data_IF_149371453570
#
_entry.id   IF_149371453570
#
_cell.length_a   1.000
_cell.length_b   1.000
_cell.length_c   1.000
_cell.angle_alpha   90.00
_cell.angle_beta   90.00
_cell.angle_gamma   90.00
#
_symmetry.space_group_name_H-M   'P 1'
#
loop_
_entity.id
_entity.type
_entity.pdbx_description
1 polymer ?
#
# COMPACT_ATOMS: atom_id res chain seq x y z
N UNK A 1 8.11 16.57 -11.74
CA UNK A 1 8.65 17.14 -10.81
C UNK A 1 8.74 15.95 -9.75
N UNK A 2 10.06 15.68 -9.70
CA UNK A 2 10.39 14.65 -8.64
C UNK A 2 10.39 15.11 -7.24
N UNK A 3 9.47 14.58 -6.10
CA UNK A 3 9.13 15.11 -5.12
C UNK A 3 10.41 14.14 -4.05
N UNK A 4 11.67 14.46 -4.18
CA UNK A 4 12.97 13.82 -3.34
C UNK A 4 12.83 14.45 -1.82
N UNK A 5 11.96 14.23 -1.31
CA UNK A 5 11.68 14.99 -0.15
C UNK A 5 12.26 14.12 1.34
N UNK A 6 13.29 14.10 1.16
CA UNK A 6 13.92 13.60 2.53
C UNK A 6 14.24 12.43 2.57
N UNK A 7 15.03 11.35 2.83
CA UNK A 7 14.70 9.99 2.96
C UNK A 7 13.81 9.83 4.05
N UNK A 8 13.05 8.84 3.67
CA UNK A 8 11.83 8.52 4.78
C UNK A 8 12.30 8.40 6.39
N UNK A 9 11.71 9.01 6.90
CA UNK A 9 11.87 9.25 8.35
C UNK A 9 11.76 7.74 9.17
N UNK A 10 12.48 7.88 10.63
CA UNK A 10 11.69 6.63 11.14
C UNK A 10 10.55 6.67 11.53
N UNK A 11 9.31 7.35 11.31
CA UNK A 11 8.40 7.39 11.37
C UNK A 11 7.63 7.68 9.88
N UNK A 12 8.18 6.73 9.19
CA UNK A 12 7.28 6.35 7.69
C UNK A 12 6.27 5.67 7.36
N UNK A 13 6.37 4.95 8.47
CA UNK A 13 5.24 3.89 8.84
C UNK A 13 4.03 4.28 9.54
N UNK A 14 2.41 4.55 8.53
CA UNK A 14 1.73 4.28 9.44
C UNK A 14 0.55 3.57 9.33
N UNK A 15 -0.38 2.89 9.94
CA UNK A 15 -1.17 2.24 10.43
C UNK A 15 -2.42 1.55 9.61
N UNK A 16 -2.32 0.71 8.48
CA UNK A 16 -3.57 0.62 7.93
C UNK A 16 -5.34 0.93 8.55
N UNK A 17 -5.91 1.72 8.66
CA UNK A 17 -7.13 2.34 8.92
C UNK A 17 -8.45 2.36 8.35
N UNK A 18 -9.39 2.16 8.66
CA UNK A 18 -10.94 2.47 8.36
C UNK A 18 -10.78 3.59 7.32
N UNK A 19 -9.85 4.45 7.75
CA UNK A 19 -10.08 5.93 7.30
C UNK A 19 -8.49 6.07 6.01
N UNK A 20 -7.61 5.44 5.92
CA UNK A 20 -6.83 4.87 5.13
C UNK A 20 -7.63 4.13 4.02
N UNK A 21 -8.15 3.36 3.93
CA UNK A 21 -9.37 2.74 3.01
C UNK A 21 -10.38 3.61 2.20
N UNK A 22 -10.71 4.41 3.32
CA UNK A 22 -11.65 5.34 2.53
C UNK A 22 -11.02 6.40 1.78
N UNK A 23 -9.98 6.64 2.14
CA UNK A 23 -8.92 7.88 1.18
C UNK A 23 -8.31 7.47 0.63
N UNK A 24 -8.07 5.68 0.24
CA UNK A 24 -8.16 5.10 -1.64
C UNK A 24 -9.12 5.28 -1.87
N UNK A 25 -10.29 4.70 -1.92
CA UNK A 25 -11.72 4.57 -2.36
C UNK A 25 -12.27 5.63 -2.54
N UNK A 26 -11.97 7.43 -2.08
CA UNK A 26 -12.45 8.28 -2.49
C UNK A 26 -11.41 8.80 -3.52
N UNK A 27 -9.84 8.41 -3.26
CA UNK A 27 -8.68 8.74 -4.84
C UNK A 27 -9.51 7.73 -5.91
N UNK A 28 -9.75 6.37 -5.90
CA UNK A 28 -10.01 5.64 -7.24
C UNK A 28 -11.59 6.29 -7.49
N UNK A 29 -12.43 6.49 -7.07
CA UNK A 29 -13.62 7.27 -7.34
C UNK A 29 -13.75 8.76 -8.02
N UNK A 30 -12.80 9.40 -7.62
CA UNK A 30 -12.31 10.77 -7.98
C UNK A 30 -11.55 10.65 -9.31
N UNK A 31 -10.61 9.77 -9.55
CA UNK A 31 -9.50 9.20 -10.84
C UNK A 31 -10.79 8.98 -11.47
N UNK A 32 -12.03 7.66 -11.26
CA UNK A 32 -12.99 7.58 -12.30
C UNK A 32 -13.83 8.42 -13.24
N UNK A 33 -13.88 9.40 -12.12
CA UNK A 33 -14.91 10.53 -12.37
C UNK A 33 -14.45 11.13 -13.25
N UNK A 34 -12.95 11.67 -13.29
CA UNK A 34 -12.22 12.27 -14.38
C UNK A 34 -12.16 11.66 -15.57
N UNK A 35 -11.62 10.54 -15.66
CA UNK A 35 -11.86 9.74 -16.71
C UNK A 35 -12.99 9.17 -17.89
N UNK A 36 -13.64 9.15 -16.88
CA UNK A 36 -15.09 9.71 -17.28
C UNK A 36 -16.19 10.44 -17.86
N UNK A 37 -15.31 11.97 -17.80
CA UNK A 37 -15.53 13.51 -17.97
C UNK A 37 -14.28 13.72 -19.46
N UNK A 38 -13.38 13.16 -19.02
CA UNK A 38 -11.97 13.06 -19.88
C UNK A 38 -12.67 11.93 -21.41
N UNK A 39 -13.27 11.07 -21.65
CA UNK A 39 -13.28 10.46 -22.29
C UNK A 39 -13.52 11.20 -23.99
N UNK A 40 -13.77 12.51 -23.74
CA UNK A 40 -13.84 13.12 -25.38
C UNK A 40 -12.65 13.95 -25.58
N UNK A 41 -11.58 13.93 -24.83
CA UNK A 41 -10.56 14.68 -25.59
C UNK A 41 -8.76 14.36 -25.71
N UNK A 42 -8.50 12.70 -25.00
CA UNK A 42 -7.51 12.11 -25.46
C UNK A 42 -7.19 10.74 -26.34
N UNK A 43 -6.69 11.08 -27.07
CA UNK A 43 -6.91 9.55 -28.15
C UNK A 43 -5.04 9.59 -28.17
N UNK A 44 -4.37 10.74 -27.86
CA UNK A 44 -2.51 10.70 -27.99
C UNK A 44 -2.28 11.45 -27.02
N UNK A 45 -2.24 10.25 -25.77
CA UNK A 45 -0.71 10.37 -24.84
C UNK A 45 -0.88 8.44 -24.49
N UNK A 46 0.39 8.39 -24.49
CA UNK A 46 0.75 7.17 -24.04
C UNK A 46 1.28 7.68 -22.85
N UNK A 47 0.29 7.78 -21.62
CA UNK A 47 1.09 7.95 -20.38
C UNK A 47 1.79 6.78 -19.84
N UNK A 48 2.77 6.85 -19.51
CA UNK A 48 3.75 5.77 -19.02
C UNK A 48 2.98 5.11 -17.95
N UNK A 49 2.37 3.81 -18.14
CA UNK A 49 1.65 3.10 -16.88
C UNK A 49 2.70 3.08 -15.53
N UNK A 50 2.51 3.72 -14.56
CA UNK A 50 3.58 3.96 -13.75
C UNK A 50 3.71 2.52 -13.26
N UNK A 51 4.89 2.40 -12.64
CA UNK A 51 5.73 1.01 -12.44
C UNK A 51 5.63 0.86 -10.99
N UNK A 52 5.33 -0.17 -10.22
CA UNK A 52 5.79 -0.59 -9.00
C UNK A 52 7.28 -0.52 -8.58
N UNK A 53 7.96 0.47 -7.32
CA UNK A 53 9.14 0.45 -7.28
C UNK A 53 10.15 -0.96 -7.18
N UNK A 54 11.37 -0.91 -7.78
CA UNK A 54 11.86 -2.14 -8.22
C UNK A 54 12.55 -2.53 -6.16
N UNK A 55 13.20 -2.16 -6.20
CA UNK A 55 13.16 -1.92 -4.27
C UNK A 55 12.27 -2.71 -3.23
N UNK A 56 11.10 -1.98 -3.69
CA UNK A 56 9.90 -2.33 -2.44
C UNK A 56 9.01 -3.09 -3.12
N UNK A 57 9.34 -4.27 -4.36
CA UNK A 57 8.70 -5.48 -4.31
C UNK A 57 8.73 -6.24 -3.58
N UNK A 58 7.37 -6.75 -3.47
CA UNK A 58 6.85 -7.66 -2.57
C UNK A 58 8.25 -9.54 -2.24
N UNK A 59 7.65 -9.50 -1.14
CA UNK A 59 9.48 -10.33 -0.67
C UNK A 59 10.75 -10.06 -0.57
N UNK A 60 10.59 -8.91 -1.05
CA UNK A 60 12.18 -8.14 -1.23
C UNK A 60 12.13 -7.46 0.65
N UNK A 61 13.40 -7.57 1.09
CA UNK A 61 13.54 -7.07 2.56
C UNK A 61 13.70 -5.53 2.10
N UNK A 62 12.88 -4.17 2.92
CA UNK A 62 12.49 -3.15 2.70
C UNK A 62 14.30 -2.29 2.75
N UNK A 63 14.29 -1.47 2.15
CA UNK A 63 15.85 -0.34 1.57
C UNK A 63 15.29 0.07 3.14
N UNK A 64 17.32 0.24 3.73
CA UNK A 64 17.74 0.62 5.04
C UNK A 64 17.37 2.35 5.19
N UNK A 65 17.50 2.96 3.99
CA UNK A 65 16.57 4.26 3.83
C UNK A 65 15.74 4.65 4.33
N UNK A 66 14.93 4.01 4.90
CA UNK A 66 13.62 3.80 5.33
C UNK A 66 13.66 3.68 7.64
N UNK A 67 15.02 3.49 8.01
CA UNK A 67 15.55 3.47 8.96
C UNK A 67 15.10 2.16 9.55
N UNK A 68 14.53 1.97 11.24
CA UNK A 68 14.20 0.71 11.74
C UNK A 68 12.84 0.86 12.66
N UNK A 69 11.73 -0.01 12.15
CA UNK A 69 10.49 0.01 11.57
C UNK A 69 10.08 -0.61 13.39
N UNK A 70 9.50 0.25 13.92
CA UNK A 70 8.99 -0.05 15.35
C UNK A 70 8.75 -1.12 15.56
N UNK A 71 9.07 -2.12 16.55
CA UNK A 71 8.26 -3.43 16.99
C UNK A 71 6.86 -3.60 17.17
N UNK A 72 6.07 -2.81 17.05
CA UNK A 72 5.10 -2.86 17.44
C UNK A 72 4.05 -2.56 16.19
N UNK A 73 4.80 -2.60 14.77
CA UNK A 73 4.17 -2.15 13.31
C UNK A 73 4.49 -3.63 12.91
N UNK A 74 5.11 -4.07 13.48
CA UNK A 74 5.93 -5.83 13.10
C UNK A 74 4.72 -6.62 13.45
N UNK A 75 4.04 -7.37 12.14
CA UNK A 75 2.73 -8.12 11.62
C UNK A 75 1.59 -7.44 11.71
N UNK A 76 1.44 -6.23 11.70
CA UNK A 76 0.62 -5.61 11.53
C UNK A 76 0.19 -4.98 10.19
N UNK A 77 -1.15 -4.22 9.95
CA UNK A 77 -1.19 -3.63 8.46
C UNK A 77 -0.79 -2.44 8.56
N UNK A 78 -0.79 -2.09 7.33
CA UNK A 78 0.07 -0.86 7.41
C UNK A 78 -0.20 0.17 5.76
N UNK A 79 -0.36 1.35 5.65
CA UNK A 79 -0.09 1.56 4.74
C UNK A 79 0.92 1.26 3.47
N UNK A 80 0.97 1.39 2.09
CA UNK A 80 1.60 1.04 1.67
C UNK A 80 2.65 2.12 1.04
N UNK A 81 3.87 2.28 0.82
CA UNK A 81 4.54 2.97 1.05
C UNK A 81 5.45 3.35 -0.17
N UNK A 82 4.74 2.84 -1.32
CA UNK A 82 5.21 2.69 -2.78
C UNK A 82 4.12 3.55 -3.10
N UNK A 83 4.42 4.40 -4.06
CA UNK A 83 3.29 5.63 -4.75
C UNK A 83 2.42 4.89 -5.82
N UNK A 84 2.33 3.83 -6.31
CA UNK A 84 2.17 3.03 -7.55
C UNK A 84 0.72 2.01 -6.62
N UNK A 85 0.62 2.15 -5.48
CA UNK A 85 -0.10 2.16 -4.75
C UNK A 85 -1.14 2.55 -3.87
N UNK A 86 -1.03 3.59 -3.84
CA UNK A 86 -1.56 4.84 -3.70
C UNK A 86 -3.35 4.60 -3.60
N UNK A 87 -3.57 4.86 -5.61
CA UNK A 87 -5.04 4.27 -5.69
C UNK A 87 -5.16 3.01 -5.75
N UNK A 88 -4.91 2.40 -4.83
CA UNK A 88 -5.44 1.04 -4.82
C UNK A 88 -5.64 0.11 -3.68
N UNK A 89 -6.57 -0.88 -3.45
CA UNK A 89 -7.32 -0.81 -2.24
C UNK A 89 -5.91 -2.21 -2.02
N UNK A 90 -4.82 -2.01 -1.35
CA UNK A 90 -3.21 -2.46 -1.18
C UNK A 90 -2.94 -1.81 0.19
N UNK A 91 -2.47 -3.25 1.36
CA UNK A 91 -2.24 -2.98 2.52
C UNK A 91 -0.65 -3.42 2.17
N UNK A 92 0.21 -3.38 3.53
CA UNK A 92 1.69 -4.23 3.54
C UNK A 92 1.62 -4.85 5.15
N UNK A 93 2.06 -5.54 5.19
CA UNK A 93 3.01 -6.21 6.71
C UNK A 93 4.17 -5.86 6.30
N UNK A 94 4.54 -6.12 7.57
CA UNK A 94 6.26 -6.39 7.83
C UNK A 94 6.82 -7.23 8.69
N UNK A 95 7.16 -7.99 7.94
CA UNK A 95 8.49 -9.42 9.35
C UNK A 95 9.38 -8.96 10.35
N UNK A 96 9.78 -9.24 11.06
CA UNK A 96 11.03 -9.26 11.94
C UNK A 96 12.57 -8.87 10.83
N UNK A 97 12.43 -8.94 9.70
CA UNK A 97 13.77 -9.24 8.77
C UNK A 97 13.49 -8.32 7.83
N UNK A 98 12.44 -6.97 8.41
CA UNK A 98 11.54 -6.16 7.63
C UNK A 98 11.08 -6.58 6.37
N UNK A 99 10.91 -7.97 6.09
CA UNK A 99 10.65 -8.38 4.63
C UNK A 99 8.97 -7.66 4.41
N UNK A 100 8.57 -6.90 2.79
CA UNK A 100 7.50 -6.36 1.97
C UNK A 100 6.61 -7.77 2.38
N UNK A 101 5.60 -7.63 2.50
CA UNK A 101 4.19 -8.25 2.04
C UNK A 101 3.10 -7.52 1.80
N UNK A 102 2.76 -7.73 0.15
CA UNK A 102 1.46 -6.91 -0.19
C UNK A 102 0.09 -7.85 0.16
N UNK A 103 -0.96 -7.07 0.41
CA UNK A 103 -2.71 -7.79 0.49
C UNK A 103 -3.45 -6.96 -0.24
N UNK A 104 -4.64 -7.41 -0.40
CA UNK A 104 -5.28 -6.60 -1.25
C UNK A 104 -6.28 -6.16 0.00
N UNK A 105 -6.43 -4.73 0.12
CA UNK A 105 -7.77 -4.04 0.68
C UNK A 105 -9.58 -4.50 0.70
N UNK A 106 -9.41 -5.60 -0.59
CA UNK A 106 -10.89 -6.20 -0.79
C UNK A 106 -11.54 -6.89 0.13
N UNK A 107 -12.51 -7.09 0.66
CA UNK A 107 -12.84 -8.28 1.45
C UNK A 107 -12.84 -9.62 0.89
N UNK A 108 -12.16 -10.66 1.66
CA UNK A 108 -11.84 -11.88 1.39
C UNK A 108 -13.55 -12.35 1.23
N UNK A 109 -13.38 -13.69 0.48
CA UNK A 109 -14.76 -14.25 0.74
C UNK A 109 -16.35 -13.40 1.01
N UNK A 110 -16.29 -12.33 0.65
CA UNK A 110 -17.19 -11.05 0.88
C UNK A 110 -17.09 -10.58 2.45
N UNK A 111 -16.68 -11.14 3.22
CA UNK A 111 -16.63 -11.49 4.88
C UNK A 111 -15.58 -10.57 5.47
N UNK A 112 -14.49 -11.15 4.94
CA UNK A 112 -13.34 -11.22 5.62
C UNK A 112 -12.84 -9.74 5.33
N UNK A 113 -13.13 -8.65 5.36
CA UNK A 113 -12.10 -7.39 5.73
C UNK A 113 -11.17 -7.45 5.83
N UNK A 114 -9.98 -5.95 6.03
CA UNK A 114 -8.29 -6.37 5.92
C UNK A 114 -8.67 -6.21 7.95
N UNK A 115 -9.56 -5.62 8.15
CA UNK A 115 -9.62 -4.94 9.72
C UNK A 115 -10.47 -6.61 10.57
N UNK A 116 -10.61 -7.49 9.59
CA UNK A 116 -10.98 -8.56 10.34
C UNK A 116 -9.96 -9.24 10.94
N UNK A 117 -10.45 -9.73 12.19
CA UNK A 117 -9.11 -10.67 13.45
C UNK A 117 -8.47 -11.11 12.69
N UNK A 118 -9.88 -12.90 12.80
CA UNK A 118 -9.07 -14.41 12.14
C UNK A 118 -8.40 -13.80 10.68
N UNK A 119 -8.55 -12.67 9.82
CA UNK A 119 -8.04 -12.32 8.80
C UNK A 119 -6.50 -11.82 8.79
N UNK A 120 -6.25 -11.00 10.03
CA UNK A 120 -5.02 -10.10 10.45
C UNK A 120 -4.48 -11.53 11.24
N UNK A 121 -4.61 -12.14 12.53
CA UNK A 121 -4.39 -13.48 12.50
C UNK A 121 -3.60 -14.44 11.65
N UNK A 122 -4.47 -14.77 10.79
CA UNK A 122 -3.54 -15.60 9.42
C UNK A 122 -2.67 -15.19 8.94
N UNK A 123 -2.75 -13.07 8.56
CA UNK A 123 -2.17 -12.83 7.94
C UNK A 123 -0.54 -12.82 8.76
N UNK A 124 -0.84 -12.70 10.06
CA UNK A 124 0.45 -12.25 10.85
C UNK A 124 1.46 -14.26 11.22
N UNK A 125 0.45 -14.92 10.99
CA UNK A 125 1.41 -16.51 10.98
C UNK A 125 2.04 -16.68 10.03
N UNK A 126 1.29 -16.15 8.87
CA UNK A 126 1.81 -16.37 7.05
C UNK A 126 3.46 -16.14 7.26
N UNK A 127 3.41 -14.55 7.75
CA UNK A 127 4.78 -13.82 7.77
C UNK A 127 5.74 -13.59 8.57
N UNK A 128 5.43 -14.67 9.98
CA UNK A 128 6.22 -15.03 10.95
C UNK A 128 7.80 -15.07 10.89
N UNK A 129 8.46 -15.05 9.79
CA UNK A 129 10.01 -15.27 9.91
C UNK A 129 10.49 -14.41 10.35
#
# INVERSE_FOLDING_TARGET
MADFLLPPGTNSFHRFTPESLAAIEKRIAEKLARNAKQEYREQLAEEEKPQPQFDLQACKKLPDIYGTVSPELIGEPLEDIDPFYNDRKTFIVLNKGKTIFRFSATPALYILSPFHPIRRAAIKILVHS
#
